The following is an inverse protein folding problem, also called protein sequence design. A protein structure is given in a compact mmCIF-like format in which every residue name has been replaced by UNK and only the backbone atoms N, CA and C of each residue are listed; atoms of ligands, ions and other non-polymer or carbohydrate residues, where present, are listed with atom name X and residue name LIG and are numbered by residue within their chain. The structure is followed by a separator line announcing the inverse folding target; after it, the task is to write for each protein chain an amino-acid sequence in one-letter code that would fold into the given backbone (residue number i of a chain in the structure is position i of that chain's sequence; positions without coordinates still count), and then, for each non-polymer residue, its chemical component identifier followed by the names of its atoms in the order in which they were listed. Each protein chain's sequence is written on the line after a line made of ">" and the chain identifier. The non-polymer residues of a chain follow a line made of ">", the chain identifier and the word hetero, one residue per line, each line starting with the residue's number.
data_IF_195659681047
#
_entry.id   IF_195659681047
#
_cell.length_a   1.000
_cell.length_b   1.000
_cell.length_c   1.000
_cell.angle_alpha   90.00
_cell.angle_beta   90.00
_cell.angle_gamma   90.00
#
_symmetry.space_group_name_H-M   'P 1'
#
loop_
_entity.id
_entity.type
_entity.pdbx_description
1 polymer ?
#
# COMPACT_ATOMS: atom_id res chain seq x y z
N UNK A 1 17.16 19.10 -54.37
CA UNK A 1 17.22 17.91 -54.89
C UNK A 1 17.48 16.86 -53.63
N UNK A 2 16.88 16.18 -52.84
CA UNK A 2 15.86 15.31 -53.23
C UNK A 2 15.84 14.70 -52.01
N UNK A 3 14.66 14.17 -51.25
CA UNK A 3 14.02 13.23 -50.55
C UNK A 3 14.21 12.04 -51.52
N UNK A 4 14.48 10.76 -51.33
CA UNK A 4 13.10 10.19 -50.64
C UNK A 4 13.68 8.95 -49.80
N UNK A 5 12.93 8.24 -49.00
CA UNK A 5 12.02 6.82 -48.42
C UNK A 5 12.94 5.57 -48.25
N UNK A 6 12.48 4.97 -47.35
CA UNK A 6 11.52 3.52 -46.77
C UNK A 6 13.12 2.89 -46.21
N UNK A 7 12.85 2.56 -45.46
CA UNK A 7 12.39 0.72 -45.48
C UNK A 7 12.66 0.03 -44.22
N UNK A 8 11.92 0.02 -42.88
CA UNK A 8 11.55 -0.95 -42.03
C UNK A 8 10.42 -1.41 -41.89
N UNK A 9 10.25 -2.77 -42.05
CA UNK A 9 9.00 -3.37 -41.49
C UNK A 9 9.46 -4.96 -42.66
N UNK A 10 9.89 -5.93 -41.38
CA UNK A 10 10.50 -6.79 -41.62
C UNK A 10 10.03 -8.12 -40.64
N UNK A 11 8.74 -7.81 -39.42
CA UNK A 11 8.36 -9.12 -38.56
C UNK A 11 7.75 -9.94 -39.48
N UNK A 12 7.56 -11.05 -39.43
CA UNK A 12 6.77 -12.45 -39.83
C UNK A 12 6.62 -13.09 -38.58
N UNK A 13 5.68 -13.13 -37.69
CA UNK A 13 5.48 -14.78 -37.13
C UNK A 13 4.79 -15.94 -38.07
N UNK A 14 5.64 -16.94 -37.70
CA UNK A 14 5.03 -18.06 -38.70
C UNK A 14 4.36 -18.69 -37.26
N UNK A 15 2.84 -19.08 -37.96
CA UNK A 15 1.76 -20.00 -37.26
C UNK A 15 0.98 -19.90 -36.66
N UNK A 16 -0.41 -19.99 -37.24
CA UNK A 16 -1.67 -19.85 -36.09
C UNK A 16 -2.06 -20.98 -37.41
N UNK A 17 -2.81 -22.08 -37.12
CA UNK A 17 -3.95 -22.87 -37.65
C UNK A 17 -5.14 -22.25 -37.87
N UNK A 18 -5.35 -23.37 -39.04
CA UNK A 18 -6.57 -22.92 -40.38
C UNK A 18 -7.52 -23.32 -40.19
N UNK A 19 -8.66 -22.66 -39.44
CA UNK A 19 -10.12 -22.78 -39.55
C UNK A 19 -10.92 -21.80 -39.50
N UNK A 20 -11.03 -20.21 -39.95
CA UNK A 20 -11.92 -19.31 -39.55
C UNK A 20 -12.59 -18.78 -40.75
N UNK A 21 -13.61 -19.36 -41.10
CA UNK A 21 -14.42 -18.71 -42.51
C UNK A 21 -14.69 -17.34 -42.02
N UNK A 22 -15.01 -16.29 -43.45
CA UNK A 22 -14.76 -15.17 -43.69
C UNK A 22 -16.13 -14.27 -42.89
N UNK A 23 -15.72 -13.29 -42.18
CA UNK A 23 -16.65 -12.54 -41.54
C UNK A 23 -16.58 -11.19 -42.75
N UNK A 24 -17.73 -10.85 -43.31
CA UNK A 24 -17.09 -9.65 -43.95
C UNK A 24 -17.22 -8.53 -42.85
N UNK A 25 -15.94 -7.96 -43.00
CA UNK A 25 -15.66 -6.57 -42.35
C UNK A 25 -16.09 -5.67 -42.88
N UNK A 26 -16.95 -5.00 -43.20
CA UNK A 26 -17.97 -3.86 -43.27
C UNK A 26 -16.97 -2.28 -43.19
N UNK A 27 -16.27 -1.82 -44.33
CA UNK A 27 -16.02 -0.94 -44.34
C UNK A 27 -16.01 0.69 -43.87
N UNK A 28 -16.40 1.58 -42.71
CA UNK A 28 -17.01 2.26 -42.49
C UNK A 28 -16.38 3.43 -42.86
N UNK A 29 -16.32 4.16 -44.19
CA UNK A 29 -15.90 5.35 -44.78
C UNK A 29 -16.46 6.48 -44.15
N UNK A 30 -15.70 7.17 -43.17
CA UNK A 30 -16.46 8.92 -42.85
C UNK A 30 -16.79 9.91 -44.18
N UNK A 31 -17.89 9.56 -45.09
CA UNK A 31 -18.28 10.36 -46.34
C UNK A 31 -19.23 11.78 -45.41
N UNK A 32 -18.70 12.54 -45.17
CA UNK A 32 -19.43 13.75 -44.57
C UNK A 32 -19.65 14.93 -45.93
N UNK A 33 -19.54 14.02 -46.93
CA UNK A 33 -20.04 15.32 -48.32
C UNK A 33 -20.59 15.12 -49.01
N UNK A 34 -21.80 14.40 -48.97
CA UNK A 34 -22.68 13.60 -50.12
C UNK A 34 -24.02 13.72 -48.83
N UNK A 35 -24.39 15.02 -48.50
CA UNK A 35 -26.04 15.02 -47.77
C UNK A 35 -26.35 16.56 -47.75
N UNK A 36 -25.78 16.94 -48.88
CA UNK A 36 -26.19 18.51 -49.46
C UNK A 36 -27.13 18.59 -50.77
N UNK A 37 -27.68 17.39 -51.52
CA UNK A 37 -28.46 17.75 -52.58
C UNK A 37 -29.57 16.33 -52.36
N UNK A 38 -30.54 16.87 -51.95
CA UNK A 38 -31.87 16.33 -51.79
C UNK A 38 -33.01 16.71 -50.38
N UNK A 39 -33.27 18.21 -50.32
CA UNK A 39 -34.61 18.30 -49.55
C UNK A 39 -34.91 20.35 -50.24
N UNK A 40 -34.61 19.88 -51.53
CA UNK A 40 -35.49 21.66 -52.29
C UNK A 40 -36.22 21.42 -53.40
N UNK A 41 -37.13 20.55 -53.20
CA UNK A 41 -38.52 20.87 -53.78
C UNK A 41 -39.69 20.27 -52.99
N UNK A 42 -40.12 21.04 -52.32
CA UNK A 42 -41.55 21.61 -51.54
C UNK A 42 -42.23 22.66 -50.98
N UNK A 43 -43.09 23.23 -52.00
CA UNK A 43 -43.42 24.59 -52.19
C UNK A 43 -44.58 24.59 -51.01
N UNK A 44 -44.22 25.59 -49.73
CA UNK A 44 -44.80 26.02 -48.95
C UNK A 44 -44.59 27.19 -48.44
N UNK A 45 -43.82 28.17 -49.32
CA UNK A 45 -43.82 29.74 -49.27
C UNK A 45 -44.95 29.93 -49.01
N UNK A 46 -45.39 30.31 -48.01
CA UNK A 46 -46.31 31.70 -47.87
C UNK A 46 -46.44 31.81 -45.93
N UNK A 47 -46.56 33.14 -45.84
CA UNK A 47 -46.65 33.13 -44.19
C UNK A 47 -45.15 32.86 -43.13
N UNK A 48 -44.20 34.00 -43.47
CA UNK A 48 -44.22 34.57 -42.44
C UNK A 48 -42.74 35.37 -43.05
N UNK A 49 -43.33 36.29 -43.37
CA UNK A 49 -42.68 37.93 -44.11
C UNK A 49 -42.47 38.73 -42.87
N UNK A 50 -41.51 39.25 -42.72
CA UNK A 50 -40.93 40.42 -42.08
C UNK A 50 -40.68 40.29 -40.05
N UNK A 51 -40.02 39.18 -40.05
CA UNK A 51 -39.08 39.01 -38.70
C UNK A 51 -37.34 39.38 -39.14
N UNK A 52 -36.80 40.59 -39.66
CA UNK A 52 -36.21 41.03 -39.66
C UNK A 52 -35.37 40.92 -38.40
N UNK A 53 -34.61 39.79 -38.31
CA UNK A 53 -33.77 39.80 -37.29
C UNK A 53 -32.94 40.54 -37.51
N UNK A 54 -33.02 42.03 -36.85
CA UNK A 54 -32.01 42.90 -36.63
C UNK A 54 -30.72 42.24 -36.04
N UNK A 55 -29.90 42.27 -36.51
CA UNK A 55 -28.11 41.72 -36.37
C UNK A 55 -27.87 42.69 -35.65
N UNK A 56 -28.46 43.84 -34.87
CA UNK A 56 -27.52 44.80 -33.93
C UNK A 56 -26.85 43.79 -33.13
N UNK A 57 -25.40 44.03 -33.23
CA UNK A 57 -24.46 43.38 -32.31
C UNK A 57 -24.64 43.64 -31.03
N UNK A 58 -25.60 42.91 -30.28
CA UNK A 58 -25.49 43.85 -28.68
C UNK A 58 -25.35 42.40 -28.02
N UNK A 59 -24.46 42.08 -27.55
CA UNK A 59 -23.40 41.70 -26.59
C UNK A 59 -24.03 39.90 -26.33
N UNK A 60 -24.46 39.31 -27.03
CA UNK A 60 -25.14 38.12 -27.41
C UNK A 60 -24.46 36.90 -25.90
N UNK A 61 -23.45 37.27 -25.39
CA UNK A 61 -22.35 36.96 -24.05
C UNK A 61 -24.00 36.75 -22.86
N UNK A 62 -24.31 37.91 -22.95
CA UNK A 62 -24.89 37.99 -21.73
C UNK A 62 -26.50 37.43 -21.93
N UNK A 63 -27.19 37.60 -23.31
CA UNK A 63 -28.00 36.50 -23.78
C UNK A 63 -27.96 35.11 -23.18
N UNK A 64 -26.53 34.48 -24.19
CA UNK A 64 -26.61 33.09 -23.82
C UNK A 64 -25.87 32.70 -22.06
N UNK A 65 -25.61 33.74 -21.29
CA UNK A 65 -25.56 33.49 -19.60
C UNK A 65 -27.12 33.37 -18.88
N UNK A 66 -27.68 34.57 -19.46
CA UNK A 66 -29.02 34.05 -19.15
C UNK A 66 -29.69 32.70 -19.44
N UNK A 67 -29.69 32.54 -20.50
CA UNK A 67 -30.24 31.18 -21.16
C UNK A 67 -29.45 30.35 -20.27
N UNK A 68 -28.27 29.88 -19.92
CA UNK A 68 -27.54 28.92 -19.13
C UNK A 68 -28.07 28.63 -17.62
N UNK A 69 -28.16 30.68 -17.22
CA UNK A 69 -28.60 30.26 -15.76
C UNK A 69 -29.71 29.64 -15.49
N UNK A 70 -30.85 29.91 -17.07
CA UNK A 70 -32.86 29.63 -16.46
C UNK A 70 -32.91 28.14 -16.79
N UNK A 71 -31.44 27.77 -17.82
CA UNK A 71 -31.41 26.18 -18.15
C UNK A 71 -31.18 24.83 -16.69
N UNK A 72 -30.14 25.89 -16.11
CA UNK A 72 -29.09 25.70 -14.40
C UNK A 72 -30.43 25.43 -13.29
N UNK A 73 -31.18 26.55 -13.65
CA UNK A 73 -32.61 26.75 -12.23
C UNK A 73 -33.36 25.23 -12.65
N UNK A 74 -33.52 25.56 -14.13
CA UNK A 74 -34.87 24.01 -14.25
C UNK A 74 -34.29 23.04 -14.14
N UNK A 75 -33.22 22.66 -14.70
CA UNK A 75 -32.24 21.09 -14.48
C UNK A 75 -32.64 21.21 -12.87
N UNK A 76 -31.91 22.05 -11.80
CA UNK A 76 -32.23 22.06 -10.19
C UNK A 76 -33.60 21.59 -9.96
N UNK A 77 -34.47 22.32 -10.21
CA UNK A 77 -35.64 22.27 -10.18
C UNK A 77 -36.47 20.82 -11.05
N UNK A 78 -35.85 20.07 -11.43
CA UNK A 78 -36.39 18.69 -12.49
C UNK A 78 -35.85 17.76 -11.24
N UNK A 79 -34.66 17.96 -10.71
CA UNK A 79 -34.16 17.01 -9.99
C UNK A 79 -34.28 17.46 -8.53
N UNK A 80 -35.00 18.14 -7.73
CA UNK A 80 -35.53 18.58 -6.81
C UNK A 80 -37.25 17.91 -6.68
N UNK A 81 -37.47 17.87 -8.09
CA UNK A 81 -39.06 17.74 -7.92
C UNK A 81 -39.10 16.03 -8.19
N UNK A 82 -37.90 15.56 -8.56
CA UNK A 82 -37.78 13.95 -8.80
C UNK A 82 -37.42 13.55 -7.80
N UNK A 83 -36.51 13.86 -6.65
CA UNK A 83 -36.52 13.60 -5.46
C UNK A 83 -37.26 13.99 -4.32
N UNK A 84 -38.19 15.11 -5.16
CA UNK A 84 -39.74 15.45 -3.31
C UNK A 84 -40.63 14.33 -3.30
N UNK A 85 -40.22 13.60 -4.45
CA UNK A 85 -41.17 12.03 -4.41
C UNK A 85 -41.02 11.02 -3.15
N UNK A 86 -39.34 10.76 -3.25
CA UNK A 86 -38.91 10.01 -2.69
C UNK A 86 -39.48 10.08 -1.01
N UNK A 87 -40.63 10.11 -0.84
CA UNK A 87 -40.82 9.36 1.08
C UNK A 87 -39.67 9.02 1.20
N UNK A 88 -38.51 9.61 1.95
CA UNK A 88 -37.80 9.18 3.27
C UNK A 88 -39.30 8.55 4.06
N UNK A 89 -40.07 7.69 4.23
CA UNK A 89 -40.49 7.03 5.26
C UNK A 89 -39.33 6.94 6.34
N UNK A 90 -39.31 7.81 6.83
CA UNK A 90 -38.72 7.58 8.34
C UNK A 90 -39.55 6.94 8.76
N UNK A 91 -39.47 5.45 8.85
CA UNK A 91 -39.71 5.13 9.76
C UNK A 91 -39.73 5.16 11.05
N UNK A 92 -40.50 6.01 11.58
CA UNK A 92 -40.82 6.59 12.92
C UNK A 92 -40.98 4.97 13.87
N UNK A 93 -39.60 4.84 14.65
CA UNK A 93 -39.72 4.06 15.08
C UNK A 93 -40.60 4.15 16.59
N UNK A 94 -41.62 3.97 16.78
CA UNK A 94 -42.65 3.70 17.75
C UNK A 94 -41.80 3.64 18.36
N UNK A 95 -42.06 4.75 20.09
CA UNK A 95 -41.58 3.96 20.94
C UNK A 95 -42.27 3.01 21.74
N UNK A 96 -41.38 1.95 21.87
CA UNK A 96 -41.56 0.99 22.42
C UNK A 96 -42.29 1.37 23.49
N UNK A 97 -43.40 1.17 23.38
CA UNK A 97 -44.33 0.85 25.28
C UNK A 97 -43.57 0.17 26.58
N UNK A 98 -43.00 0.48 27.44
CA UNK A 98 -42.44 -0.39 28.52
C UNK A 98 -43.67 -1.22 28.49
N UNK A 99 -43.52 -2.54 28.61
CA UNK A 99 -44.30 -3.62 28.54
C UNK A 99 -43.86 -4.37 30.35
N UNK A 100 -44.67 -4.04 31.04
CA UNK A 100 -44.82 -4.54 32.52
C UNK A 100 -43.66 -5.71 33.22
N UNK A 101 -42.95 -4.69 34.49
CA UNK A 101 -42.05 -5.88 35.13
C UNK A 101 -42.93 -7.06 35.22
N UNK A 102 -42.48 -8.46 34.67
CA UNK A 102 -42.51 -9.83 34.99
C UNK A 102 -41.27 -9.81 36.29
N UNK A 103 -41.72 -10.32 37.30
CA UNK A 103 -41.05 -10.13 38.59
C UNK A 103 -40.64 -11.37 38.56
N UNK A 104 -39.29 -11.78 38.21
CA UNK A 104 -38.80 -13.17 38.10
C UNK A 104 -38.99 -13.49 39.30
N UNK A 105 -39.54 -14.26 39.79
CA UNK A 105 -38.42 -14.78 41.44
C UNK A 105 -37.74 -15.73 40.86
N UNK A 106 -35.64 -15.68 41.08
CA UNK A 106 -34.78 -16.06 40.95
C UNK A 106 -34.95 -17.00 41.84
N UNK A 107 -35.18 -18.42 41.73
CA UNK A 107 -35.34 -19.40 42.38
C UNK A 107 -33.45 -19.65 42.79
N UNK A 108 -32.61 -19.32 43.43
CA UNK A 108 -31.35 -19.29 43.81
C UNK A 108 -30.98 -20.64 43.98
N UNK A 109 -30.13 -21.32 43.26
CA UNK A 109 -29.65 -22.50 42.88
C UNK A 109 -28.84 -22.59 44.39
N UNK A 110 -29.57 -24.21 45.11
CA UNK A 110 -28.38 -24.14 45.93
C UNK A 110 -27.05 -24.27 46.02
N UNK A 111 -25.27 -23.68 46.12
CA UNK A 111 -24.79 -23.73 46.41
C UNK A 111 -24.09 -25.36 46.50
N UNK A 112 -23.72 -26.01 45.11
CA UNK A 112 -23.01 -27.03 45.47
C UNK A 112 -22.07 -27.03 46.78
N UNK A 113 -21.41 -28.14 47.53
CA UNK A 113 -20.39 -28.06 48.68
C UNK A 113 -19.14 -27.43 47.81
N UNK A 114 -18.37 -26.41 48.05
CA UNK A 114 -17.32 -26.15 47.42
C UNK A 114 -16.22 -27.29 48.44
N UNK A 115 -15.52 -27.78 47.17
CA UNK A 115 -14.61 -28.59 47.62
C UNK A 115 -13.12 -28.20 48.72
N UNK A 116 -12.91 -29.08 50.01
CA UNK A 116 -11.50 -27.84 50.70
C UNK A 116 -10.90 -27.30 50.04
N UNK A 117 -10.47 -26.05 50.67
CA UNK A 117 -9.46 -25.04 50.16
C UNK A 117 -7.83 -26.02 50.22
N UNK A 118 -7.28 -25.77 48.95
CA UNK A 118 -5.72 -26.01 48.88
C UNK A 118 -4.97 -25.37 50.08
N UNK A 119 -4.60 -26.45 50.37
CA UNK A 119 -3.31 -25.95 51.63
C UNK A 119 -2.69 -24.20 51.33
N UNK A 120 -3.50 -23.85 52.40
CA UNK A 120 -2.95 -22.01 51.97
C UNK A 120 -1.33 -22.37 52.74
N UNK A 121 -0.47 -22.19 51.52
CA UNK A 121 1.04 -21.88 51.55
C UNK A 121 1.06 -20.45 52.70
N UNK A 122 1.37 -20.73 53.60
CA UNK A 122 2.03 -20.01 54.88
C UNK A 122 2.53 -18.40 54.35
N UNK A 123 2.46 -17.73 54.49
CA UNK A 123 2.97 -15.71 53.94
C UNK A 123 4.55 -16.19 54.44
N UNK A 124 4.97 -16.55 52.81
CA UNK A 124 6.30 -16.34 52.83
C UNK A 124 7.13 -15.05 53.60
N UNK A 125 7.78 -14.74 54.60
CA UNK A 125 8.38 -13.56 54.63
C UNK A 125 8.54 -12.67 53.36
N UNK A 126 8.50 -11.25 54.04
CA UNK A 126 8.28 -10.71 52.68
C UNK A 126 9.94 -10.12 52.05
N UNK A 127 10.10 -11.16 50.59
CA UNK A 127 11.56 -10.60 50.32
C UNK A 127 11.97 -9.34 50.46
N UNK A 128 13.68 -9.29 51.02
CA UNK A 128 14.02 -8.06 50.80
C UNK A 128 13.70 -6.80 50.50
N UNK A 129 12.99 -5.85 50.27
CA UNK A 129 13.20 -5.03 48.68
C UNK A 129 14.94 -4.88 48.54
N UNK A 130 15.25 -5.08 47.52
CA UNK A 130 16.62 -4.82 46.73
C UNK A 130 16.66 -3.21 46.36
N UNK A 131 17.09 -2.83 47.73
CA UNK A 131 17.83 -1.41 47.43
C UNK A 131 18.37 -1.74 46.11
N UNK A 132 18.46 -0.41 45.13
CA UNK A 132 19.39 -0.34 43.78
C UNK A 132 21.27 -0.67 44.78
N UNK A 133 21.42 -1.36 43.96
CA UNK A 133 22.97 -1.70 44.52
C UNK A 133 23.82 -0.22 43.60
N UNK A 134 24.37 0.03 44.25
CA UNK A 134 25.14 1.11 44.01
C UNK A 134 26.42 0.09 42.97
N UNK A 135 26.40 1.00 41.98
CA UNK A 135 27.50 0.63 40.94
C UNK A 135 28.72 -0.23 41.95
N UNK A 136 29.27 -1.37 41.70
CA UNK A 136 30.75 -1.83 42.17
C UNK A 136 31.77 -0.64 42.16
N UNK A 137 31.97 -0.10 42.74
CA UNK A 137 33.62 0.52 42.57
C UNK A 137 34.43 -1.03 41.97
N UNK A 138 34.90 -0.70 40.50
CA UNK A 138 35.40 -1.78 40.22
C UNK A 138 37.10 -1.22 40.70
N UNK A 139 37.03 -2.45 41.69
CA UNK A 139 39.15 -2.77 42.38
C UNK A 139 39.74 -3.36 40.97
N UNK A 140 40.56 -2.74 40.74
CA UNK A 140 41.18 -3.43 39.98
C UNK A 140 41.95 -5.23 40.33
N UNK A 141 41.52 -6.07 39.98
CA UNK A 141 42.33 -7.87 40.13
C UNK A 141 43.55 -7.36 40.05
N UNK A 142 44.54 -7.79 41.09
CA UNK A 142 45.73 -7.69 41.08
C UNK A 142 46.08 -8.84 40.06
N UNK A 143 46.47 -8.02 38.81
CA UNK A 143 47.39 -9.27 38.23
C UNK A 143 48.39 -10.04 38.82
N UNK A 144 47.60 -11.69 38.57
CA UNK A 144 48.37 -12.59 39.25
C UNK A 144 49.42 -12.79 38.00
N UNK A 145 50.67 -12.15 38.30
CA UNK A 145 51.67 -12.02 37.30
C UNK A 145 52.37 -13.69 37.73
N UNK A 146 51.71 -14.74 36.73
CA UNK A 146 52.97 -15.98 36.73
C UNK A 146 54.40 -15.50 36.32
N UNK A 147 54.64 -16.19 37.63
CA UNK A 147 56.52 -15.66 37.44
C UNK A 147 56.96 -16.43 36.44
N UNK A 148 57.39 -15.82 35.53
CA UNK A 148 58.69 -16.45 34.25
C UNK A 148 59.74 -15.97 35.14
N UNK A 149 60.99 -17.19 35.46
CA UNK A 149 62.03 -17.12 35.38
C UNK A 149 62.79 -15.93 34.73
N UNK A 150 63.49 -15.01 36.06
CA UNK A 150 64.37 -14.18 35.24
C UNK A 150 65.51 -15.03 34.98
N UNK A 151 66.07 -14.59 33.89
CA UNK A 151 67.76 -14.74 33.17
C UNK A 151 68.25 -13.14 33.96
N UNK A 152 69.30 -13.65 34.19
CA UNK A 152 70.17 -12.32 34.93
C UNK A 152 70.54 -11.39 33.89
N UNK A 153 71.19 -10.23 34.53
CA UNK A 153 71.76 -9.44 33.51
C UNK A 153 73.03 -9.63 32.73
N UNK A 154 73.17 -9.21 31.72
CA UNK A 154 74.16 -9.37 30.96
C UNK A 154 74.82 -7.50 30.59
N UNK A 155 75.51 -7.08 31.13
CA UNK A 155 76.17 -5.73 30.99
C UNK A 155 76.42 -5.53 29.24
N UNK A 156 75.87 -4.85 28.70
CA UNK A 156 76.91 -4.31 27.48
C UNK A 156 76.21 -2.86 26.77
N UNK A 157 77.52 -2.49 26.75
CA UNK A 157 77.16 -0.47 26.57
C UNK A 157 77.71 -0.28 25.18
N UNK A 158 76.33 -0.28 24.19
CA UNK A 158 76.47 0.59 23.37
C UNK A 158 74.97 1.35 22.78
N UNK A 159 74.86 3.14 22.77
CA UNK A 159 74.43 3.92 21.84
C UNK A 159 74.12 3.47 20.09
N UNK A 160 72.79 4.15 20.32
CA UNK A 160 72.25 4.65 19.31
C UNK A 160 70.87 5.60 19.49
N UNK A 161 71.54 6.40 19.29
CA UNK A 161 69.52 7.77 19.28
C UNK A 161 69.32 8.07 18.11
N UNK A 162 68.65 6.68 17.69
CA UNK A 162 67.34 7.54 16.30
C UNK A 162 66.24 7.76 16.89
N UNK A 163 65.19 8.81 16.40
CA UNK A 163 63.59 9.11 17.14
C UNK A 163 62.92 8.31 16.40
N UNK A 164 61.83 7.53 16.66
CA UNK A 164 61.01 6.93 16.50
C UNK A 164 60.16 7.87 15.00
N UNK A 165 60.23 6.72 13.97
CA UNK A 165 59.31 7.98 13.06
C UNK A 165 57.64 7.88 13.45
N UNK A 166 57.43 8.74 13.14
CA UNK A 166 55.66 8.69 13.07
C UNK A 166 54.78 7.41 12.91
N UNK A 167 53.60 7.45 13.35
CA UNK A 167 52.53 6.35 13.17
C UNK A 167 52.20 6.77 11.65
N UNK A 168 52.28 5.53 10.65
CA UNK A 168 51.45 6.04 9.81
C UNK A 168 50.12 6.40 9.68
N UNK A 169 49.46 7.14 9.56
CA UNK A 169 47.87 7.54 8.81
C UNK A 169 47.30 6.47 8.95
N UNK A 170 46.21 5.65 9.52
CA UNK A 170 44.93 4.84 9.40
C UNK A 170 44.77 5.14 8.16
N UNK A 171 44.58 3.57 7.21
CA UNK A 171 44.05 3.57 6.19
C UNK A 171 42.93 4.25 6.07
N UNK A 172 42.24 4.55 4.93
CA UNK A 172 41.02 5.11 4.98
C UNK A 172 39.87 4.00 4.92
N UNK A 173 39.27 4.01 5.85
CA UNK A 173 37.69 3.00 5.84
C UNK A 173 36.97 3.21 4.63
N UNK A 174 37.60 2.46 4.06
CA UNK A 174 36.14 1.77 2.66
C UNK A 174 34.79 1.91 3.17
N UNK A 175 33.96 2.90 3.04
CA UNK A 175 32.92 2.66 3.39
C UNK A 175 31.86 2.33 2.38
N UNK A 176 31.76 0.65 3.08
CA UNK A 176 31.22 -0.05 1.56
C UNK A 176 30.00 0.12 1.33
N UNK A 177 29.49 0.51 0.27
CA UNK A 177 27.83 1.14 -0.29
C UNK A 177 27.08 -0.07 0.13
N UNK A 178 25.92 0.44 0.79
CA UNK A 178 25.02 -0.42 1.18
C UNK A 178 23.71 -0.71 0.17
N UNK A 179 23.38 -1.86 -0.62
CA UNK A 179 22.31 -1.51 -1.75
C UNK A 179 21.01 -2.29 -0.96
N UNK A 180 19.83 -1.82 -0.85
CA UNK A 180 18.38 -2.52 -0.17
C UNK A 180 18.03 -3.29 -0.76
N UNK A 181 17.55 -4.07 0.02
CA UNK A 181 16.49 -5.43 -0.76
C UNK A 181 15.73 -4.90 -1.57
N UNK A 182 15.43 -5.23 -2.45
CA UNK A 182 14.18 -4.87 -3.80
C UNK A 182 13.53 -5.86 -3.56
N UNK A 183 12.16 -5.81 -3.72
CA UNK A 183 10.70 -6.95 -3.32
C UNK A 183 9.97 -6.81 -4.69
N UNK A 184 10.70 -6.36 -5.96
CA UNK A 184 9.46 -5.90 -7.05
C UNK A 184 8.87 -7.18 -7.42
N UNK A 185 7.51 -7.41 -7.39
CA UNK A 185 6.46 -8.48 -7.46
C UNK A 185 7.23 -8.98 -8.92
N UNK A 186 7.15 -8.46 -9.70
CA UNK A 186 6.65 -8.53 -11.09
C UNK A 186 8.59 -8.87 -11.69
N UNK A 187 9.82 -8.54 -10.99
CA UNK A 187 10.80 -9.05 -10.91
C UNK A 187 11.19 -10.29 -10.84
N UNK A 188 10.67 -11.04 -9.30
CA UNK A 188 11.29 -12.49 -9.20
C UNK A 188 9.89 -13.28 -9.51
N UNK A 189 8.92 -12.69 -10.06
CA UNK A 189 7.51 -13.96 -11.00
C UNK A 189 6.93 -14.28 -9.59
N UNK A 190 6.86 -13.46 -8.21
CA UNK A 190 6.42 -13.30 -7.15
C UNK A 190 4.78 -13.45 -7.14
N UNK A 191 4.28 -14.67 -6.95
CA UNK A 191 2.38 -14.82 -6.94
C UNK A 191 1.74 -13.92 -6.56
N UNK A 192 1.07 -12.94 -7.08
CA UNK A 192 -0.18 -11.97 -6.00
C UNK A 192 -0.48 -12.14 -5.09
N UNK A 193 -1.07 -12.01 -4.04
CA UNK A 193 -1.43 -12.26 -3.02
C UNK A 193 -3.01 -12.90 -3.74
N UNK A 194 -3.63 -13.91 -2.63
CA UNK A 194 -5.06 -14.55 -3.43
C UNK A 194 -6.11 -13.10 -2.62
N UNK A 195 -7.09 -13.10 -3.90
CA UNK A 195 -7.87 -12.45 -2.99
C UNK A 195 -8.78 -13.19 -1.88
N UNK A 196 -8.93 -12.12 -0.60
CA UNK A 196 -9.91 -12.94 0.01
C UNK A 196 -11.72 -13.53 -0.19
N UNK A 197 -12.17 -14.43 -0.43
CA UNK A 197 -13.87 -14.76 -0.79
C UNK A 197 -14.76 -13.84 -0.39
N UNK A 198 -14.81 -13.47 0.90
CA UNK A 198 -15.40 -12.36 1.60
C UNK A 198 -15.03 -11.41 1.24
N UNK A 199 -13.66 -10.64 0.74
CA UNK A 199 -13.43 -9.29 0.42
C UNK A 199 -14.07 -9.17 -0.96
N UNK A 200 -14.03 -10.15 -1.94
CA UNK A 200 -14.66 -10.19 -3.18
C UNK A 200 -15.84 -9.99 -3.39
N UNK A 201 -16.79 -10.83 -2.51
CA UNK A 201 -18.57 -10.91 -1.73
C UNK A 201 -18.45 -9.25 -1.38
N UNK A 202 -17.69 -8.59 -1.22
CA UNK A 202 -18.30 -7.62 -0.16
C UNK A 202 -17.49 -6.49 -1.30
N UNK A 203 -17.29 -6.41 -2.06
CA UNK A 203 -16.00 -5.40 -2.94
C UNK A 203 -14.98 -4.79 -2.19
N UNK A 204 -14.61 -5.39 -1.48
CA UNK A 204 -13.63 -4.57 -0.21
C UNK A 204 -11.79 -4.27 -0.73
N UNK A 205 -11.63 -3.18 -0.72
CA UNK A 205 -9.98 -2.79 -1.92
C UNK A 205 -9.63 -2.05 -0.59
N UNK A 206 -8.38 -1.90 -1.54
CA UNK A 206 -7.24 -1.12 -0.29
C UNK A 206 -6.30 -1.35 -0.42
N UNK A 207 -5.25 -0.38 -0.24
CA UNK A 207 -3.58 -0.64 0.02
C UNK A 207 -2.96 -1.10 1.30
N UNK A 208 -2.27 -1.88 1.47
CA UNK A 208 -1.53 -2.61 2.38
C UNK A 208 0.01 -1.97 2.24
N UNK A 209 1.06 -2.02 3.21
CA UNK A 209 1.71 -1.61 3.26
C UNK A 209 2.91 -1.97 4.68
N UNK A 210 3.48 -3.37 3.86
CA UNK A 210 4.55 -4.07 5.03
C UNK A 210 6.05 -3.85 4.85
N UNK A 211 6.33 -3.73 5.90
CA UNK A 211 7.93 -3.95 6.48
C UNK A 211 8.32 -5.27 6.71
N UNK A 212 9.07 -5.83 5.37
CA UNK A 212 9.36 -7.33 5.55
C UNK A 212 11.13 -7.34 6.09
N UNK A 213 11.36 -8.45 6.50
CA UNK A 213 12.88 -8.83 7.17
C UNK A 213 13.62 -9.61 5.95
N UNK A 214 14.45 -9.52 4.81
CA UNK A 214 14.97 -10.19 4.32
C UNK A 214 16.29 -10.67 4.35
N UNK A 215 16.86 -11.73 4.68
CA UNK A 215 18.03 -12.42 4.85
C UNK A 215 18.66 -12.36 3.77
N UNK A 216 20.34 -12.74 3.78
CA UNK A 216 21.32 -12.98 3.28
C UNK A 216 20.84 -13.71 1.74
N UNK A 217 20.00 -14.88 1.94
CA UNK A 217 19.67 -15.79 1.31
C UNK A 217 18.37 -15.31 0.36
N UNK A 218 17.88 -14.22 0.85
CA UNK A 218 16.79 -13.74 -0.42
C UNK A 218 15.45 -14.07 0.38
N UNK A 219 14.85 -15.13 1.80
CA UNK A 219 14.26 -15.26 1.87
C UNK A 219 13.73 -14.23 3.12
N UNK A 220 12.24 -14.52 3.69
CA UNK A 220 11.70 -13.72 4.52
C UNK A 220 11.97 -14.47 5.89
N UNK A 221 12.42 -13.73 6.84
CA UNK A 221 11.80 -13.84 8.01
C UNK A 221 10.64 -13.77 8.85
N UNK A 222 10.42 -12.07 8.95
CA UNK A 222 9.27 -11.71 9.12
C UNK A 222 8.77 -10.43 8.40
N UNK A 223 7.52 -10.51 8.81
CA UNK A 223 6.74 -9.76 7.93
C UNK A 223 5.46 -8.99 8.83
N UNK A 224 6.09 -7.72 9.15
CA UNK A 224 4.74 -6.70 9.91
C UNK A 224 4.12 -5.68 8.93
N UNK A 225 2.91 -5.66 9.35
CA UNK A 225 2.25 -4.71 8.27
C UNK A 225 2.23 -3.34 9.11
N UNK A 226 2.87 -2.73 8.50
CA UNK A 226 2.94 -0.99 8.61
C UNK A 226 1.86 0.43 8.30
N UNK A 227 1.39 -0.38 7.47
CA UNK A 227 0.18 0.34 7.35
C UNK A 227 -1.46 -0.75 6.74
N UNK A 228 -2.35 -0.63 7.22
CA UNK A 228 -3.72 -1.64 6.91
C UNK A 228 -4.03 -0.91 5.76
N UNK A 229 -4.94 -2.09 5.39
CA UNK A 229 -5.92 -1.39 4.06
C UNK A 229 -6.82 -1.21 4.80
N UNK A 230 -7.27 -0.88 6.00
CA UNK A 230 -8.51 -0.95 6.64
C UNK A 230 -9.26 -1.87 6.76
N UNK A 231 -8.80 -3.20 6.68
CA UNK A 231 -9.84 -4.27 6.26
C UNK A 231 -8.66 -5.63 6.61
N UNK A 232 -8.65 -6.39 7.74
CA UNK A 232 -7.25 -7.06 8.58
C UNK A 232 -7.78 -8.02 7.92
N UNK A 233 -8.81 -8.96 6.95
CA UNK A 233 -9.05 -10.09 5.89
C UNK A 233 -7.77 -9.29 5.10
N UNK A 234 -7.72 -8.61 4.38
CA UNK A 234 -7.01 -7.95 3.39
C UNK A 234 -5.29 -8.31 3.82
N UNK A 235 -5.63 -7.51 5.17
CA UNK A 235 -4.12 -7.31 5.71
C UNK A 235 -3.25 -8.85 5.90
N UNK A 236 -3.91 -9.59 6.53
CA UNK A 236 -3.77 -11.05 6.30
C UNK A 236 -3.12 -12.03 5.27
N UNK A 237 -4.02 -11.28 4.30
CA UNK A 237 -3.85 -12.08 2.95
C UNK A 237 -2.48 -11.59 2.11
N UNK A 238 -2.05 -10.34 2.23
CA UNK A 238 -0.89 -9.77 1.98
C UNK A 238 0.28 -10.15 2.52
N UNK A 239 -0.06 -10.47 3.79
CA UNK A 239 1.09 -11.35 4.36
C UNK A 239 1.74 -12.05 4.43
N UNK A 240 0.39 -13.75 3.92
CA UNK A 240 0.29 -15.18 3.54
C UNK A 240 1.35 -15.18 2.52
N UNK A 241 0.79 -14.06 1.46
CA UNK A 241 1.69 -14.32 0.05
C UNK A 241 2.79 -13.34 -0.06
N UNK A 242 3.27 -12.53 0.57
CA UNK A 242 4.76 -11.98 1.13
C UNK A 242 6.03 -12.99 1.63
N UNK A 243 4.90 -13.78 2.85
CA UNK A 243 5.95 -14.92 3.35
C UNK A 243 6.36 -16.01 2.76
N UNK A 244 6.04 -16.49 0.77
CA UNK A 244 6.06 -17.08 0.41
C UNK A 244 7.28 -16.51 -0.79
N UNK A 245 7.33 -14.84 -0.50
CA UNK A 245 8.53 -14.43 -1.67
C UNK A 245 9.45 -14.76 -1.56
N UNK A 246 10.18 -14.23 -2.30
CA UNK A 246 12.17 -14.55 -2.98
C UNK A 246 12.04 -12.72 -2.94
N UNK A 247 13.18 -12.16 -2.27
CA UNK A 247 13.50 -10.90 -2.13
C UNK A 247 15.18 -11.17 -3.06
N UNK A 248 15.33 -9.78 -3.71
CA UNK A 248 17.30 -9.78 -3.68
C UNK A 248 17.95 -9.31 -2.30
N UNK A 249 18.86 -9.66 -1.73
CA UNK A 249 18.95 -9.48 -0.47
C UNK A 249 19.73 -8.25 -0.52
N UNK A 250 20.34 -7.55 0.44
CA UNK A 250 20.71 -6.36 0.68
C UNK A 250 21.94 -6.62 0.63
N UNK A 251 22.98 -5.28 -0.38
CA UNK A 251 24.39 -6.10 -0.44
C UNK A 251 25.17 -4.92 0.44
N UNK A 252 26.35 -5.44 1.34
CA UNK A 252 27.16 -4.40 1.53
C UNK A 252 28.87 -4.60 0.47
N UNK A 253 28.86 -3.84 0.21
CA UNK A 253 29.98 -4.40 -1.18
C UNK A 253 29.36 -5.43 -1.91
N UNK A 254 30.24 -7.01 -2.21
CA UNK A 254 29.66 -7.71 -2.80
C UNK A 254 28.92 -9.11 -2.13
N UNK A 255 29.32 -8.59 -0.53
CA UNK A 255 27.91 -9.39 0.43
C UNK A 255 27.05 -9.56 0.93
N UNK A 256 25.95 -10.51 0.66
CA UNK A 256 24.92 -9.80 0.89
C UNK A 256 24.46 -10.28 2.18
N UNK A 257 23.54 -9.40 2.98
CA UNK A 257 23.04 -8.75 4.13
C UNK A 257 21.62 -8.34 4.44
N UNK A 258 21.76 -9.27 6.12
CA UNK A 258 20.00 -9.13 6.27
C UNK A 258 19.56 -7.70 6.34
N UNK A 259 18.33 -7.50 5.67
CA UNK A 259 17.34 -5.85 6.06
C UNK A 259 16.37 -6.03 5.65
N UNK A 260 15.94 -4.76 6.77
CA UNK A 260 14.43 -4.49 6.21
C UNK A 260 13.91 -3.97 4.95
N UNK A 261 13.15 -4.23 4.40
CA UNK A 261 12.54 -3.25 2.88
C UNK A 261 10.98 -2.81 3.05
N UNK A 262 10.49 -2.09 2.25
CA UNK A 262 8.69 -1.74 2.19
C UNK A 262 8.40 -2.54 1.40
N UNK A 263 7.43 -2.92 1.13
CA UNK A 263 6.29 -3.59 0.55
C UNK A 263 5.08 -3.26 -0.06
N UNK A 264 4.46 -2.24 -0.43
CA UNK A 264 3.39 -1.32 -0.63
C UNK A 264 2.38 -2.86 -1.69
N UNK A 265 1.74 -3.11 -1.48
CA UNK A 265 0.32 -3.87 -2.07
C UNK A 265 -0.93 -3.42 -1.68
N UNK A 266 -1.57 -3.15 -3.29
CA UNK A 266 -2.87 -2.85 -3.70
C UNK A 266 -4.10 -4.04 -3.41
N UNK A 267 -5.36 -4.34 -3.75
CA UNK A 267 -6.29 -5.22 -3.64
C UNK A 267 -7.12 -3.98 -4.27
N UNK A 268 -7.76 -4.45 -5.52
CA UNK A 268 -8.52 -3.69 -6.13
C UNK A 268 -9.06 -4.95 -7.12
N UNK A 269 -10.52 -5.00 -7.62
CA UNK A 269 -11.27 -5.89 -8.40
C UNK A 269 -11.57 -4.98 -10.00
#
# INVERSE_FOLDING_TARGET
>A
MSSPLATFNKFAPAGAPADWDAADVVSLKPSIAQLSEGLTHSRVAVALGDFKYVTETRDHKWVDFLLIGVLTIFIHNTVVNHFSGAAFEQEIVEPIKPETKVQITLTRPQPKPVPPPPPQVKPQPPKPKVVPLKPPKIQPVPKVVEEAPAPAPVEGPVVDNAPPAPPAPPAPVVEEKITEPVADAAYLHNPLPEYPEVAQERGWEGKVVMKVHVLPDGTTDSVTVSKSSGQKVLDDAAVKAVLKWSFVPAKRGDTPIARYTTVPFTFKL
#
